data_IF_374546265276
#
_entry.id   IF_374546265276
#
_cell.length_a   1.000
_cell.length_b   1.000
_cell.length_c   1.000
_cell.angle_alpha   90.00
_cell.angle_beta   90.00
_cell.angle_gamma   90.00
#
_symmetry.space_group_name_H-M   'P 1'
#
loop_
_entity.id
_entity.type
_entity.pdbx_description
1 polymer ?
#
# COMPACT_ATOMS: atom_id res chain seq x y z
N UNK A 1 -0.78 6.82 -21.78
CA UNK A 1 -1.76 7.14 -20.68
C UNK A 1 -0.40 6.92 -19.38
N UNK A 2 -0.56 7.72 -18.37
CA UNK A 2 0.10 7.54 -17.01
C UNK A 2 -1.07 6.51 -16.16
N UNK A 3 0.04 5.30 -15.81
CA UNK A 3 -0.35 4.58 -14.74
C UNK A 3 -1.26 5.48 -13.69
N UNK A 4 -2.29 5.23 -13.05
CA UNK A 4 -3.19 5.57 -11.60
C UNK A 4 -3.33 4.55 -10.96
N UNK A 5 -3.36 5.04 -9.61
CA UNK A 5 -3.75 4.01 -8.28
C UNK A 5 -4.33 5.28 -7.60
N UNK A 6 -5.82 4.48 -7.34
CA UNK A 6 -6.59 5.30 -6.21
C UNK A 6 -7.34 4.04 -5.52
N UNK A 7 -8.21 4.99 -4.41
CA UNK A 7 -9.05 4.27 -3.30
C UNK A 7 -10.02 4.91 -3.66
N UNK A 8 -11.41 4.07 -3.32
CA UNK A 8 -12.83 4.84 -2.29
C UNK A 8 -13.17 5.56 -1.17
N UNK A 9 -12.01 4.64 -0.68
CA UNK A 9 -11.91 4.92 1.37
C UNK A 9 -11.16 6.22 1.38
N UNK A 10 -10.77 6.95 0.45
CA UNK A 10 -9.91 8.03 0.75
C UNK A 10 -9.02 8.54 -0.82
N UNK A 11 -9.32 10.26 -0.57
CA UNK A 11 -8.57 10.97 -2.07
C UNK A 11 -7.14 10.73 -1.21
N UNK A 12 -6.58 11.58 -2.54
CA UNK A 12 -5.15 11.78 -2.91
C UNK A 12 -5.09 13.12 -1.41
N UNK A 13 -3.90 12.80 -0.45
CA UNK A 13 -3.68 13.51 0.60
C UNK A 13 -5.27 13.59 1.55
N UNK A 14 -5.75 12.62 1.23
CA UNK A 14 -7.43 12.85 2.47
C UNK A 14 -6.62 12.01 3.42
N UNK A 15 -7.62 11.80 4.54
CA UNK A 15 -7.17 11.08 5.92
C UNK A 15 -7.47 9.94 5.79
N UNK A 16 -7.16 8.95 6.15
CA UNK A 16 -7.13 7.40 5.84
C UNK A 16 -8.12 7.19 7.14
N UNK A 17 -8.85 6.27 7.35
CA UNK A 17 -10.50 6.17 7.81
C UNK A 17 -9.59 5.05 9.14
N UNK A 18 -10.23 5.88 9.91
CA UNK A 18 -9.12 4.70 11.35
C UNK A 18 -9.23 2.73 11.25
N UNK A 19 -10.20 2.69 10.90
CA UNK A 19 -10.76 1.38 10.17
C UNK A 19 -9.00 0.72 9.44
N UNK A 20 -8.62 1.04 8.75
CA UNK A 20 -7.10 0.69 7.91
C UNK A 20 -6.16 0.94 9.12
N UNK A 21 -6.14 1.64 9.94
CA UNK A 21 -5.39 2.12 10.69
C UNK A 21 -4.76 1.37 12.39
N UNK A 22 -4.14 1.26 13.17
CA UNK A 22 -4.00 0.36 14.12
C UNK A 22 -4.64 0.46 15.03
N UNK A 23 -5.38 1.96 15.36
CA UNK A 23 -6.89 2.46 16.35
C UNK A 23 -8.16 1.66 15.92
N UNK A 24 -8.17 0.74 14.47
CA UNK A 24 -9.49 0.18 13.91
C UNK A 24 -9.05 -1.09 13.52
N UNK A 25 -9.17 -1.74 12.58
CA UNK A 25 -9.22 -3.06 12.24
C UNK A 25 -7.91 -3.52 11.81
N UNK A 26 -6.89 -3.00 11.50
CA UNK A 26 -5.71 -2.95 10.88
C UNK A 26 -5.35 -3.53 9.35
N UNK A 27 -6.56 -3.29 8.28
CA UNK A 27 -6.68 -3.79 7.50
C UNK A 27 -6.60 -3.08 6.16
N UNK A 28 -5.90 -3.11 4.97
CA UNK A 28 -6.01 -3.00 4.24
C UNK A 28 -6.57 -2.03 3.46
N UNK A 29 -7.32 -0.89 2.99
CA UNK A 29 -7.57 -0.05 2.07
C UNK A 29 -7.55 -0.62 0.62
N UNK A 30 -9.14 -0.97 0.20
CA UNK A 30 -9.16 -0.88 -1.48
C UNK A 30 -8.28 0.01 -1.95
N UNK A 31 -7.46 -0.61 -3.21
CA UNK A 31 -6.63 -0.23 -4.20
C UNK A 31 -6.86 0.01 -5.53
N UNK A 32 -7.87 0.40 -6.03
CA UNK A 32 -8.13 0.59 -8.31
C UNK A 32 -6.84 0.88 -8.56
N UNK A 33 -6.68 0.27 -9.89
CA UNK A 33 -5.90 1.00 -10.78
C UNK A 33 -5.84 1.11 -12.48
N UNK A 34 -5.67 1.89 -13.40
CA UNK A 34 -5.98 1.94 -14.63
C UNK A 34 -4.46 2.31 -15.33
N UNK A 35 -4.70 2.32 -16.35
CA UNK A 35 -3.74 2.87 -17.32
C UNK A 35 -2.18 1.86 -16.92
N UNK A 36 -2.48 0.92 -16.95
CA UNK A 36 -1.27 -0.64 -17.33
C UNK A 36 -0.74 -0.06 -18.10
N UNK A 37 0.57 0.08 -18.65
CA UNK A 37 1.50 0.06 -19.91
C UNK A 37 1.21 -1.47 -20.49
N UNK A 38 1.38 -1.45 -21.58
CA UNK A 38 0.96 -2.28 -22.43
C UNK A 38 2.36 -3.39 -22.56
N UNK A 39 3.41 -2.86 -22.17
CA UNK A 39 5.08 -3.81 -22.44
C UNK A 39 5.26 -4.25 -20.61
N UNK A 40 4.40 -4.05 -19.51
CA UNK A 40 4.37 -4.30 -18.43
C UNK A 40 4.40 -5.82 -18.20
N UNK A 41 5.18 -6.56 -17.50
CA UNK A 41 5.29 -7.90 -17.27
C UNK A 41 4.77 -8.18 -16.12
N UNK A 42 4.93 -7.52 -14.94
CA UNK A 42 4.32 -7.29 -13.72
C UNK A 42 4.05 -6.04 -12.99
N UNK A 43 3.53 -5.74 -12.09
CA UNK A 43 3.11 -5.14 -11.04
C UNK A 43 3.73 -5.34 -9.80
N UNK A 44 4.44 -3.83 -9.36
CA UNK A 44 4.67 -4.15 -7.73
C UNK A 44 3.83 -2.63 -7.03
N UNK A 45 3.45 -3.28 -5.56
CA UNK A 45 3.13 -2.60 -5.02
C UNK A 45 3.74 -2.01 -3.46
N UNK A 46 3.89 -1.04 -3.32
CA UNK A 46 5.01 -0.64 -1.89
C UNK A 46 4.32 0.41 -1.61
N UNK A 47 3.77 0.23 -0.07
CA UNK A 47 3.39 1.07 0.86
C UNK A 47 4.20 1.48 2.01
N UNK A 48 4.47 3.03 2.09
CA UNK A 48 5.87 3.25 3.09
C UNK A 48 5.24 4.70 3.59
N UNK A 49 5.77 4.98 5.06
CA UNK A 49 5.97 6.29 5.42
C UNK A 49 7.19 7.14 5.31
N UNK A 50 7.26 7.98 5.05
CA UNK A 50 9.00 8.65 4.99
C UNK A 50 8.99 9.54 5.89
N UNK A 51 7.80 10.07 6.94
CA UNK A 51 7.87 10.69 7.99
C UNK A 51 7.75 9.87 9.74
N UNK A 52 8.66 8.55 9.34
CA UNK A 52 8.80 7.94 10.16
C UNK A 52 10.01 7.94 10.95
N UNK A 53 10.31 8.15 12.60
CA UNK A 53 9.03 8.28 13.47
C UNK A 53 8.25 9.63 13.98
N UNK A 54 8.87 10.78 13.52
CA UNK A 54 8.50 12.28 13.96
C UNK A 54 8.64 12.84 12.75
N UNK A 55 7.00 13.35 11.65
CA UNK A 55 7.21 14.29 10.53
C UNK A 55 8.02 15.16 10.53
N UNK A 56 8.45 16.14 11.85
CA UNK A 56 9.22 16.76 12.17
C UNK A 56 10.48 16.37 12.09
N UNK A 57 10.97 15.41 12.49
CA UNK A 57 12.62 15.00 12.30
C UNK A 57 12.67 12.94 11.92
N UNK A 58 12.44 13.30 10.81
CA UNK A 58 12.16 11.69 10.12
C UNK A 58 13.78 11.05 10.17
N UNK A 59 13.63 9.78 10.47
CA UNK A 59 14.87 9.33 10.50
C UNK A 59 14.68 8.07 9.65
N UNK A 60 13.90 7.55 9.28
CA UNK A 60 13.71 6.39 8.07
C UNK A 60 12.35 6.54 7.46
N UNK A 61 12.28 5.71 5.98
CA UNK A 61 10.91 5.27 5.99
C UNK A 61 10.61 3.93 6.32
N UNK A 62 9.45 3.78 6.53
CA UNK A 62 8.95 2.44 7.15
C UNK A 62 7.90 1.78 6.03
N UNK A 63 8.25 1.16 5.90
CA UNK A 63 7.31 -0.23 5.07
C UNK A 63 6.64 -0.82 5.54
N UNK A 64 5.24 -0.20 5.10
CA UNK A 64 4.11 -0.47 5.62
C UNK A 64 3.34 -1.87 4.95
N UNK A 65 3.83 -2.27 3.17
CA UNK A 65 3.32 -3.63 3.18
C UNK A 65 4.05 -3.37 1.65
N UNK A 66 4.56 -4.92 0.73
CA UNK A 66 5.27 -4.90 -0.06
C UNK A 66 4.26 -6.44 -0.75
N UNK A 67 4.16 -5.73 -2.34
CA UNK A 67 3.55 -7.12 -3.13
C UNK A 67 4.30 -6.74 -4.57
N UNK A 68 4.83 -8.02 -4.87
CA UNK A 68 5.32 -7.84 -6.62
C UNK A 68 5.00 -8.95 -7.11
N UNK A 69 5.67 -9.39 -8.33
CA UNK A 69 4.40 -10.08 -9.32
C UNK A 69 2.94 -9.78 -9.25
N UNK A 70 2.38 -8.95 -9.04
CA UNK A 70 0.87 -8.55 -9.16
C UNK A 70 1.11 -9.00 -10.90
N UNK A 71 -0.23 -9.84 -11.41
CA UNK A 71 -0.32 -9.64 -12.58
C UNK A 71 -0.72 -8.54 -13.26
N UNK A 72 -0.89 -8.12 -14.88
CA UNK A 72 -0.75 -6.55 -15.52
C UNK A 72 -2.43 -6.77 -15.63
N UNK A 73 -3.29 -7.86 -15.87
CA UNK A 73 -4.37 -7.88 -15.80
C UNK A 73 -4.79 -7.39 -14.30
N UNK A 74 -4.95 -8.03 -13.28
CA UNK A 74 -5.15 -7.15 -12.20
C UNK A 74 -5.68 -5.74 -12.08
N UNK A 75 -6.58 -5.29 -11.69
CA UNK A 75 -7.04 -3.68 -11.61
C UNK A 75 -7.64 -3.16 -10.00
N UNK A 76 -6.75 -3.97 -9.27
CA UNK A 76 -6.83 -3.63 -7.98
C UNK A 76 -6.93 -4.48 -6.60
N UNK A 77 -7.29 -4.12 -5.42
CA UNK A 77 -7.07 -5.08 -4.32
C UNK A 77 -8.28 -4.56 -3.92
N UNK A 78 -8.90 -5.81 -3.16
CA UNK A 78 -10.13 -5.35 -2.48
C UNK A 78 -9.49 -4.67 -0.81
N UNK A 79 -10.47 -4.53 -0.19
CA UNK A 79 -10.21 -3.91 1.27
C UNK A 79 -10.00 -5.76 1.93
N UNK A 80 -9.07 -5.12 2.81
CA UNK A 80 -8.66 -6.34 4.35
C UNK A 80 -8.37 -7.64 3.14
N UNK A 81 -7.93 -7.40 1.89
CA UNK A 81 -7.89 -8.90 0.98
C UNK A 81 -6.78 -9.79 1.53
N UNK A 82 -7.15 -10.84 1.96
CA UNK A 82 -6.63 -11.89 2.30
C UNK A 82 -4.86 -12.44 1.76
N UNK A 83 -3.99 -12.68 2.63
CA UNK A 83 -2.46 -13.42 1.20
C UNK A 83 -2.74 -14.27 0.60
N UNK A 84 -4.13 -15.16 1.01
CA UNK A 84 -4.30 -16.58 -0.18
C UNK A 84 -5.49 -15.64 -1.49
N UNK A 85 -6.26 -14.91 -1.19
CA UNK A 85 -7.28 -14.23 -1.94
C UNK A 85 -6.41 -13.19 -3.10
N UNK A 86 -4.72 -12.81 -2.41
CA UNK A 86 -4.12 -12.26 -3.90
C UNK A 86 -4.15 -12.89 -5.21
N UNK A 87 -4.19 -11.78 -6.12
CA UNK A 87 -3.85 -12.18 -7.69
C UNK A 87 -3.03 -13.16 -7.71
N UNK A 88 -3.51 -14.51 -8.51
CA UNK A 88 -2.48 -15.51 -8.81
C UNK A 88 -1.30 -14.95 -9.37
N UNK A 89 0.25 -15.41 -8.75
CA UNK A 89 1.31 -15.29 -8.95
C UNK A 89 1.89 -14.27 -8.15
N UNK A 90 1.26 -13.48 -7.38
CA UNK A 90 1.67 -12.45 -6.25
C UNK A 90 2.17 -12.84 -5.18
N UNK A 91 3.23 -12.13 -4.99
CA UNK A 91 4.40 -12.33 -3.70
C UNK A 91 4.46 -11.50 -2.44
N UNK A 92 4.38 -11.53 -1.88
CA UNK A 92 4.22 -10.91 -0.02
C UNK A 92 6.12 -10.67 -0.27
N UNK A 93 6.10 -9.37 0.14
CA UNK A 93 7.40 -9.17 0.91
C UNK A 93 7.57 -9.13 2.07
N UNK A 94 8.84 -8.98 3.21
CA UNK A 94 8.82 -8.63 4.15
C UNK A 94 8.66 -7.12 4.54
N UNK A 95 7.85 -6.51 5.61
CA UNK A 95 7.65 -5.22 5.96
C UNK A 95 8.87 -5.22 7.33
N UNK A 96 8.41 -3.84 7.43
CA UNK A 96 9.40 -3.26 8.71
C UNK A 96 9.25 -4.19 9.67
N UNK A 97 8.17 -4.74 10.46
CA UNK A 97 7.45 -5.51 11.46
C UNK A 97 8.36 -6.66 10.88
N UNK A 98 8.98 -7.22 9.80
CA UNK A 98 9.88 -9.05 10.06
C UNK A 98 8.78 -9.70 9.43
N UNK A 99 7.63 -8.85 9.34
CA UNK A 99 6.67 -10.20 8.65
C UNK A 99 5.69 -9.70 7.44
N UNK A 100 5.41 -11.10 6.69
CA UNK A 100 4.28 -10.72 5.45
C UNK A 100 3.00 -9.64 5.66
N UNK A 101 2.24 -9.32 4.61
CA UNK A 101 1.29 -8.58 5.23
C UNK A 101 0.93 -6.92 4.95
N UNK A 102 0.04 -6.36 5.04
CA UNK A 102 -0.14 -5.04 5.37
C UNK A 102 0.06 -5.01 6.83
N UNK A 103 0.54 -4.13 7.48
CA UNK A 103 0.32 -3.33 8.82
C UNK A 103 0.02 -1.65 9.13
N UNK A 104 -1.14 -1.26 8.97
CA UNK A 104 -1.41 -0.29 8.82
C UNK A 104 -1.14 0.93 9.64
N UNK A 105 -1.35 2.38 9.45
CA UNK A 105 -0.69 3.49 9.87
C UNK A 105 -0.66 3.55 11.62
N UNK A 106 0.23 3.53 12.08
CA UNK A 106 0.51 3.96 13.31
C UNK A 106 1.82 4.81 13.95
N UNK A 107 1.13 5.89 13.66
CA UNK A 107 2.00 7.30 14.03
C UNK A 107 2.63 7.50 15.53
N UNK A 108 3.41 7.29 16.47
CA UNK A 108 3.35 7.77 17.41
C UNK A 108 3.41 8.88 17.77
N UNK A 109 3.46 10.01 17.38
CA UNK A 109 3.63 11.37 16.87
C UNK A 109 2.78 12.33 15.82
N UNK A 110 2.27 13.44 15.83
CA UNK A 110 1.84 13.75 14.62
C UNK A 110 0.99 13.26 13.55
N UNK A 111 0.95 14.10 12.46
CA UNK A 111 1.00 13.41 11.24
C UNK A 111 1.93 12.98 10.13
N UNK A 112 1.47 11.54 9.74
CA UNK A 112 2.43 11.39 8.59
C UNK A 112 1.73 10.99 7.26
N UNK A 113 2.60 10.38 6.09
CA UNK A 113 1.75 10.55 4.99
C UNK A 113 2.71 9.21 5.03
N UNK A 114 1.40 8.27 4.07
CA UNK A 114 1.77 6.60 3.41
C UNK A 114 1.40 7.13 2.07
N UNK A 115 2.51 6.34 1.11
CA UNK A 115 2.63 6.62 -0.05
C UNK A 115 2.47 5.38 -0.55
N UNK A 116 1.11 4.87 -1.34
CA UNK A 116 0.80 3.87 -1.99
C UNK A 116 1.59 3.94 -3.21
N UNK A 117 2.10 3.13 -3.40
CA UNK A 117 3.47 3.53 -5.22
C UNK A 117 3.15 2.08 -5.93
N UNK A 118 2.89 2.23 -6.84
CA UNK A 118 2.51 1.54 -8.03
C UNK A 118 3.41 1.21 -8.69
N UNK A 119 3.62 0.19 -9.16
CA UNK A 119 5.15 0.45 -10.42
C UNK A 119 4.83 -0.71 -11.02
N UNK A 120 4.49 -0.21 -12.39
CA UNK A 120 5.22 -1.33 -13.60
C UNK A 120 6.33 -1.66 -14.44
N UNK A 121 6.88 -3.20 -14.42
CA UNK A 121 8.08 -3.75 -14.38
C UNK A 121 8.09 -4.04 -16.10
#
# INVERSE_FOLDING_TARGET
MSLIITSSAFSHEGSIPARYTCDGEDISPELLWTNVPDGARSLVLIVDDPDAPDPAAPRMTWVHWVLYNLPTDATGLAEGIASYDLPEGTREGVNDWKRNGYGGPCPPVGRHRYFHKLYAL
#
